data_IF_809092434638
#
_entry.id   IF_809092434638
#
_cell.length_a   1.000
_cell.length_b   1.000
_cell.length_c   1.000
_cell.angle_alpha   90.00
_cell.angle_beta   90.00
_cell.angle_gamma   90.00
#
_symmetry.space_group_name_H-M   'P 1'
#
loop_
_entity.id
_entity.type
_entity.pdbx_description
1 polymer ?
#
# COMPACT_ATOMS: atom_id res chain seq x y z
N UNK A 1 14.27 19.09 12.83
CA UNK A 1 14.04 17.98 12.87
C UNK A 1 15.94 17.27 11.69
N UNK A 2 16.30 16.43 12.36
CA UNK A 2 17.13 15.91 11.11
C UNK A 2 16.57 14.95 10.42
N UNK A 3 17.04 14.37 9.23
CA UNK A 3 16.43 12.59 8.52
C UNK A 3 17.98 12.47 8.23
N UNK A 4 17.86 11.05 7.53
CA UNK A 4 18.64 9.76 6.89
C UNK A 4 17.88 9.68 5.73
N UNK A 5 18.77 9.88 4.43
CA UNK A 5 17.55 10.01 3.55
C UNK A 5 18.45 8.87 2.55
N UNK A 6 18.17 7.46 2.27
CA UNK A 6 19.27 6.85 0.98
C UNK A 6 18.25 6.70 0.10
N UNK A 7 18.41 7.03 -1.79
CA UNK A 7 17.40 7.43 -2.83
C UNK A 7 18.04 6.15 -3.74
N UNK A 8 17.30 6.58 -4.51
CA UNK A 8 17.86 5.38 -6.15
C UNK A 8 17.39 6.07 -6.89
N UNK A 9 17.73 6.39 -8.31
CA UNK A 9 17.27 6.36 -9.42
C UNK A 9 18.08 5.78 -10.19
N UNK A 10 17.07 5.21 -11.00
CA UNK A 10 17.57 4.08 -12.23
C UNK A 10 16.80 4.76 -13.34
N UNK A 11 17.30 4.16 -14.67
CA UNK A 11 17.07 4.80 -15.95
C UNK A 11 16.61 3.10 -16.30
N UNK A 12 15.79 2.81 -16.97
CA UNK A 12 15.09 1.64 -17.67
C UNK A 12 15.39 1.76 -19.16
N UNK A 13 15.36 0.32 -20.01
CA UNK A 13 15.78 0.19 -21.40
C UNK A 13 14.99 0.95 -22.06
N UNK A 14 13.86 1.19 -22.06
CA UNK A 14 12.80 2.16 -22.86
C UNK A 14 13.34 3.23 -22.39
N UNK A 15 14.31 3.96 -21.78
CA UNK A 15 14.46 5.35 -21.32
C UNK A 15 13.68 6.17 -20.51
N UNK A 16 12.67 5.16 -19.69
CA UNK A 16 11.63 5.87 -18.54
C UNK A 16 12.57 5.91 -17.40
N UNK A 17 12.37 6.61 -16.08
CA UNK A 17 12.53 6.32 -14.46
C UNK A 17 12.59 5.87 -13.81
N UNK A 18 12.64 5.01 -12.62
CA UNK A 18 12.05 4.48 -11.97
C UNK A 18 13.05 5.18 -10.91
N UNK A 19 12.58 5.16 -9.11
CA UNK A 19 13.33 5.69 -8.40
C UNK A 19 12.83 5.11 -7.06
N UNK A 20 13.26 4.75 -5.59
CA UNK A 20 12.93 4.20 -4.64
C UNK A 20 14.12 5.30 -3.45
N UNK A 21 12.97 5.57 -2.13
CA UNK A 21 13.82 6.21 -1.49
C UNK A 21 13.31 5.73 0.11
N UNK A 22 14.16 6.33 0.99
CA UNK A 22 13.67 5.83 2.38
C UNK A 22 14.22 7.14 3.22
N UNK A 23 13.46 7.07 4.71
CA UNK A 23 13.73 8.41 5.10
C UNK A 23 13.60 8.11 6.82
N UNK A 24 14.58 8.05 7.23
CA UNK A 24 14.67 8.11 9.03
C UNK A 24 14.59 9.45 9.20
N UNK A 25 14.26 9.14 10.61
CA UNK A 25 14.19 10.20 11.46
C UNK A 25 15.44 9.84 12.89
N UNK A 26 16.49 10.68 12.47
CA UNK A 26 17.68 10.58 13.49
C UNK A 26 16.97 10.48 14.83
N UNK A 27 16.08 10.36 15.41
CA UNK A 27 15.92 11.12 16.69
C UNK A 27 14.44 10.07 17.52
N UNK A 28 14.28 9.18 16.46
CA UNK A 28 13.57 7.57 16.50
C UNK A 28 12.96 6.53 15.76
N UNK A 29 12.61 5.83 16.00
CA UNK A 29 12.12 4.28 15.23
C UNK A 29 11.37 4.83 14.06
N UNK A 30 11.17 5.88 13.65
CA UNK A 30 10.05 6.30 12.18
C UNK A 30 11.27 6.25 10.94
N UNK A 31 10.07 5.54 10.28
CA UNK A 31 10.44 5.69 8.82
C UNK A 31 9.70 5.78 7.52
N UNK A 32 9.23 6.19 6.87
CA UNK A 32 8.41 6.18 5.47
C UNK A 32 9.76 6.05 4.26
N UNK A 33 9.28 5.34 3.62
CA UNK A 33 9.69 4.78 2.10
C UNK A 33 9.33 4.77 0.57
N UNK A 34 9.46 4.17 -0.49
CA UNK A 34 9.41 4.34 -1.49
C UNK A 34 10.29 3.35 -2.09
N UNK A 35 9.50 1.92 -2.07
CA UNK A 35 10.43 1.01 -3.73
C UNK A 35 10.17 1.45 -5.03
N UNK A 36 10.46 0.94 -5.37
CA UNK A 36 10.61 0.62 -7.34
C UNK A 36 9.71 1.93 -7.84
N UNK A 37 9.20 2.86 -7.90
CA UNK A 37 8.43 3.52 -8.35
C UNK A 37 8.82 4.38 -9.68
N UNK A 38 7.42 4.27 -10.27
CA UNK A 38 7.67 5.39 -11.68
C UNK A 38 8.30 7.03 -11.48
N UNK A 39 8.80 7.33 -11.96
CA UNK A 39 9.59 8.84 -12.17
C UNK A 39 8.73 9.33 -13.51
N UNK A 40 7.82 9.96 -13.04
CA UNK A 40 7.28 10.77 -14.53
C UNK A 40 8.23 11.93 -14.66
N UNK A 41 9.21 12.07 -15.23
CA UNK A 41 9.68 12.83 -15.69
C UNK A 41 10.65 12.53 -16.88
N UNK A 42 10.62 13.40 -17.73
CA UNK A 42 11.06 12.94 -19.23
C UNK A 42 13.05 14.19 -19.03
N UNK A 43 14.13 13.67 -19.60
CA UNK A 43 14.80 14.18 -19.78
C UNK A 43 16.42 13.52 -19.24
N UNK A 44 17.34 14.12 -19.05
CA UNK A 44 18.62 13.86 -18.76
C UNK A 44 19.05 12.97 -16.73
N UNK A 45 19.36 11.67 -17.17
CA UNK A 45 19.68 11.55 -15.33
C UNK A 45 19.44 12.16 -14.18
N UNK A 46 20.62 13.76 -14.67
CA UNK A 46 20.86 14.49 -13.74
C UNK A 46 19.63 15.60 -12.61
N UNK A 47 18.67 15.59 -13.95
CA UNK A 47 17.50 15.84 -14.04
C UNK A 47 16.44 15.20 -13.32
N UNK A 48 16.65 13.95 -13.42
CA UNK A 48 15.59 13.23 -12.41
C UNK A 48 15.40 12.80 -11.33
N UNK A 49 17.21 12.88 -10.88
CA UNK A 49 17.86 13.03 -9.32
C UNK A 49 17.65 13.95 -8.92
N UNK A 50 17.57 15.44 -8.80
CA UNK A 50 16.88 16.38 -8.84
C UNK A 50 15.44 16.67 -8.66
N UNK A 51 14.66 16.04 -9.43
CA UNK A 51 13.04 15.67 -9.22
C UNK A 51 13.03 14.51 -8.12
N UNK A 52 13.83 14.01 -8.01
CA UNK A 52 13.52 12.94 -7.11
C UNK A 52 13.68 13.88 -5.25
N UNK A 53 14.79 14.19 -5.35
CA UNK A 53 15.18 15.26 -3.98
C UNK A 53 14.11 15.47 -3.71
N UNK A 54 13.57 16.70 -4.84
CA UNK A 54 12.48 17.74 -4.08
C UNK A 54 10.94 17.07 -4.15
N UNK A 55 10.75 15.67 -4.36
CA UNK A 55 9.80 14.60 -3.93
C UNK A 55 9.69 14.45 -2.81
N UNK A 56 10.78 13.74 -2.36
CA UNK A 56 11.27 13.51 -0.79
C UNK A 56 11.28 14.69 0.24
N UNK A 57 11.82 15.99 -0.22
CA UNK A 57 11.91 17.11 0.53
C UNK A 57 10.21 17.07 0.84
N UNK A 58 9.62 17.46 -0.44
CA UNK A 58 7.97 17.97 -0.49
C UNK A 58 7.55 17.05 0.80
N UNK A 59 7.67 15.48 0.65
CA UNK A 59 7.03 14.64 1.64
C UNK A 59 7.17 15.10 3.07
N UNK A 60 8.33 15.13 2.84
CA UNK A 60 9.21 15.56 4.24
C UNK A 60 8.70 16.39 5.46
N UNK A 61 8.38 17.56 4.39
CA UNK A 61 7.60 19.27 4.81
C UNK A 61 6.35 18.72 4.96
N UNK A 62 5.68 17.77 4.36
CA UNK A 62 4.19 17.12 5.01
C UNK A 62 3.88 16.57 6.45
N UNK A 63 5.15 15.82 6.44
CA UNK A 63 5.45 15.27 7.65
C UNK A 63 4.64 15.90 8.68
N UNK A 64 3.91 15.23 10.05
CA UNK A 64 3.02 15.88 10.89
C UNK A 64 4.53 15.62 12.21
N UNK A 65 4.51 16.33 13.23
CA UNK A 65 5.60 16.87 14.12
C UNK A 65 5.81 15.81 15.52
N UNK A 66 5.10 14.79 15.26
CA UNK A 66 4.77 13.54 15.76
C UNK A 66 4.34 12.04 14.64
N UNK A 67 5.16 12.22 13.57
CA UNK A 67 5.36 10.80 12.90
C UNK A 67 5.64 10.14 13.57
N UNK A 68 5.24 9.22 14.77
CA UNK A 68 5.75 8.02 15.36
C UNK A 68 4.46 6.91 14.24
N UNK A 69 4.79 6.44 13.68
CA UNK A 69 3.83 5.39 12.82
C UNK A 69 3.40 4.30 13.79
N UNK A 70 2.35 4.11 14.73
CA UNK A 70 1.86 3.16 15.64
C UNK A 70 2.46 1.66 14.84
N UNK A 71 2.68 1.83 13.51
CA UNK A 71 3.15 0.71 13.15
C UNK A 71 4.47 -0.29 13.71
N UNK A 72 5.17 0.73 13.92
CA UNK A 72 6.63 -0.17 14.36
C UNK A 72 6.29 -0.93 15.81
N UNK A 73 5.08 -0.32 16.80
CA UNK A 73 4.43 -1.22 18.24
C UNK A 73 3.57 -2.14 17.76
N UNK A 74 2.91 -2.23 16.38
CA UNK A 74 2.31 -3.20 16.32
C UNK A 74 2.43 -4.13 14.98
N UNK A 75 3.53 -4.40 14.72
CA UNK A 75 3.70 -5.94 13.61
C UNK A 75 3.22 -6.99 14.29
N UNK A 76 2.23 -7.10 13.53
CA UNK A 76 1.43 -8.11 14.36
C UNK A 76 1.32 -9.35 13.14
N UNK A 77 1.11 -10.45 13.33
CA UNK A 77 1.28 -11.21 12.25
C UNK A 77 -0.47 -11.33 11.47
N UNK A 78 -0.36 -11.45 10.33
CA UNK A 78 -1.72 -11.11 9.44
C UNK A 78 -2.72 -12.45 9.96
N UNK A 79 -4.07 -11.81 10.83
CA UNK A 79 -4.87 -12.68 10.76
C UNK A 79 -5.90 -12.87 9.90
N UNK A 80 -5.58 -14.16 9.08
CA UNK A 80 -6.51 -13.61 7.84
C UNK A 80 -7.87 -14.74 7.89
N UNK A 81 -8.37 -14.63 9.38
CA UNK A 81 -9.83 -15.28 9.77
C UNK A 81 -10.53 -14.01 9.84
N UNK A 82 -9.43 -12.51 10.04
CA UNK A 82 -10.68 -11.62 10.06
C UNK A 82 -11.72 -11.29 8.28
N UNK A 83 -10.75 -11.48 7.47
CA UNK A 83 -11.18 -11.22 6.11
C UNK A 83 -12.41 -12.06 5.88
N UNK A 84 -13.76 -11.87 6.19
CA UNK A 84 -14.54 -12.50 5.40
C UNK A 84 -14.14 -12.78 3.61
N UNK A 85 -14.59 -14.12 3.42
CA UNK A 85 -14.47 -14.52 1.91
C UNK A 85 -13.17 -14.84 1.56
N UNK A 86 -12.04 -14.70 2.92
CA UNK A 86 -11.22 -14.66 2.63
C UNK A 86 -10.28 -15.87 2.13
N UNK A 87 -10.66 -17.16 2.69
CA UNK A 87 -10.60 -18.84 1.66
C UNK A 87 -10.77 -18.99 0.33
N UNK A 88 -11.11 -17.57 -0.50
CA UNK A 88 -10.69 -17.91 -2.07
C UNK A 88 -9.65 -17.57 -2.57
N UNK A 89 -9.08 -16.58 -1.46
CA UNK A 89 -7.52 -16.73 -1.75
C UNK A 89 -6.53 -17.68 -1.65
N UNK A 90 -6.50 -18.35 -0.44
CA UNK A 90 -5.94 -19.77 -0.26
C UNK A 90 -6.73 -21.04 -1.83
N UNK A 91 -7.85 -20.34 -2.10
CA UNK A 91 -8.17 -21.53 -2.86
C UNK A 91 -7.66 -21.23 -4.14
N UNK A 92 -7.17 -20.19 -4.60
CA UNK A 92 -6.73 -19.48 -6.59
C UNK A 92 -5.21 -20.29 -5.91
N UNK A 93 -4.39 -19.38 -5.24
CA UNK A 93 -3.16 -19.49 -5.13
C UNK A 93 -2.25 -20.50 -4.28
N UNK A 94 -3.30 -21.32 -3.41
CA UNK A 94 -2.71 -21.93 -2.84
C UNK A 94 -2.19 -22.17 -1.27
N UNK A 95 -2.01 -20.81 -1.18
CA UNK A 95 -1.66 -20.07 0.49
C UNK A 95 -2.13 -18.69 0.43
N UNK A 96 -2.08 -18.07 1.04
CA UNK A 96 -1.96 -16.73 1.96
C UNK A 96 -1.21 -15.66 1.34
N UNK A 97 -0.78 -14.99 0.22
CA UNK A 97 -0.01 -13.78 -0.07
C UNK A 97 0.37 -13.44 1.06
N UNK A 98 1.80 -12.89 1.12
CA UNK A 98 2.24 -11.55 1.80
C UNK A 98 1.78 -10.44 0.91
N UNK A 99 1.43 -10.41 0.07
CA UNK A 99 1.18 -9.15 -0.77
C UNK A 99 2.06 -8.43 -1.34
N UNK A 100 3.91 -8.58 -0.84
CA UNK A 100 4.67 -8.16 -1.36
C UNK A 100 4.86 -8.23 -2.47
N UNK A 101 4.91 -6.52 -3.55
CA UNK A 101 5.19 -6.57 -5.20
C UNK A 101 3.77 -7.01 -5.36
N UNK A 102 2.70 -6.61 -4.38
CA UNK A 102 1.29 -6.33 -5.24
C UNK A 102 1.12 -4.97 -5.61
N UNK A 103 0.17 -5.29 -6.54
CA UNK A 103 -0.08 -3.39 -7.05
C UNK A 103 -1.63 -2.98 -6.74
N UNK A 104 -1.54 -2.21 -5.85
CA UNK A 104 -2.71 -1.30 -5.42
C UNK A 104 -3.26 -0.58 -6.56
N UNK A 105 -4.16 -0.53 -7.11
CA UNK A 105 -4.99 -0.49 -8.52
C UNK A 105 -5.97 0.62 -8.25
N UNK A 106 -6.86 0.53 -7.13
CA UNK A 106 -7.66 1.30 -7.05
C UNK A 106 -8.31 1.67 -5.55
N UNK A 107 -8.57 2.73 -5.51
CA UNK A 107 -9.03 3.30 -3.55
C UNK A 107 -10.10 3.86 -4.14
N UNK A 108 -11.30 3.37 -3.60
CA UNK A 108 -12.69 4.58 -3.85
C UNK A 108 -13.65 4.78 -2.00
N UNK A 109 -13.45 5.73 -1.60
CA UNK A 109 -14.62 6.17 -0.32
C UNK A 109 -15.53 6.89 -0.55
N UNK A 110 -16.39 6.02 0.78
CA UNK A 110 -17.78 6.31 0.03
C UNK A 110 -18.25 6.63 1.36
N UNK A 111 -18.37 8.39 1.55
CA UNK A 111 -19.25 8.70 3.02
C UNK A 111 -20.71 9.06 3.21
N UNK A 112 -21.45 8.84 4.34
CA UNK A 112 -22.42 8.79 3.81
C UNK A 112 -23.32 8.69 5.30
N UNK A 113 -24.10 9.28 5.68
CA UNK A 113 -24.80 9.56 7.22
C UNK A 113 -25.94 8.10 7.32
N UNK A 114 -25.73 7.71 8.64
CA UNK A 114 -26.69 6.84 8.91
C UNK A 114 -27.34 7.47 10.30
N UNK A 115 -28.32 7.47 10.11
CA UNK A 115 -28.98 8.02 11.33
C UNK A 115 -27.63 9.37 11.71
N UNK A 116 -28.03 10.17 12.90
CA UNK A 116 -27.23 11.00 13.68
C UNK A 116 -26.04 10.27 13.63
N UNK A 117 -25.07 9.37 12.80
CA UNK A 117 -23.85 8.92 12.45
C UNK A 117 -23.66 8.95 10.90
N UNK A 118 -21.82 9.59 11.25
CA UNK A 118 -21.30 9.40 9.72
C UNK A 118 -20.72 8.57 9.88
N UNK A 119 -20.49 7.90 8.50
CA UNK A 119 -19.99 6.81 8.21
C UNK A 119 -19.35 6.37 6.80
N UNK A 120 -18.11 5.51 7.20
CA UNK A 120 -17.35 5.63 5.86
C UNK A 120 -17.05 4.29 5.32
N UNK A 121 -17.39 3.85 4.17
CA UNK A 121 -17.11 2.44 3.87
C UNK A 121 -15.84 2.77 2.45
N UNK A 122 -14.78 2.02 2.00
CA UNK A 122 -14.14 1.58 1.57
C UNK A 122 -13.64 0.29 0.34
N UNK A 123 -13.80 0.79 -0.80
CA UNK A 123 -13.11 -0.65 -1.26
C UNK A 123 -11.64 -0.19 -2.23
N UNK A 124 -11.48 -1.17 -1.82
CA UNK A 124 -9.43 -1.11 -2.17
C UNK A 124 -9.32 -2.53 -3.03
N UNK A 125 -8.76 -1.98 -4.20
CA UNK A 125 -8.34 -3.26 -5.19
C UNK A 125 -6.99 -2.79 -5.56
N UNK A 126 -6.60 -4.33 -5.75
CA UNK A 126 -4.90 -5.06 -5.24
C UNK A 126 -4.92 -5.77 -6.55
N UNK A 127 -3.95 -6.27 -7.69
CA UNK A 127 -3.46 -6.68 -8.42
C UNK A 127 -2.47 -7.87 -7.77
N UNK A 128 -2.64 -9.11 -8.04
CA UNK A 128 -1.43 -9.90 -7.37
C UNK A 128 -1.09 -10.88 -8.19
N UNK A 129 0.32 -11.41 -8.27
CA UNK A 129 0.66 -12.53 -9.43
C UNK A 129 1.26 -13.36 -9.13
N UNK A 130 0.85 -14.11 -7.44
CA UNK A 130 1.38 -14.90 -7.06
C UNK A 130 2.93 -15.18 -6.89
N UNK A 131 3.46 -14.09 -7.73
CA UNK A 131 5.27 -13.65 -7.39
C UNK A 131 5.98 -14.06 -5.74
N UNK A 132 4.79 -13.73 -4.29
CA UNK A 132 5.70 -14.16 -2.97
C UNK A 132 5.21 -15.26 -3.34
N UNK A 133 4.48 -16.99 -3.79
CA UNK A 133 4.51 -18.38 -3.49
C UNK A 133 6.25 -18.85 -3.38
N UNK A 134 6.55 -19.70 -2.37
CA UNK A 134 7.97 -20.09 -2.28
C UNK A 134 8.42 -21.49 -3.02
N UNK A 135 6.79 -22.15 -3.23
CA UNK A 135 7.15 -22.87 -3.70
C UNK A 135 6.48 -23.43 -5.62
N UNK A 136 6.54 -22.44 -6.31
CA UNK A 136 5.94 -22.13 -7.02
C UNK A 136 6.95 -22.66 -8.42
N UNK A 137 6.23 -22.83 -9.26
CA UNK A 137 6.89 -23.88 -10.91
C UNK A 137 6.44 -23.01 -12.09
N UNK A 138 6.04 -21.74 -12.10
CA UNK A 138 5.73 -21.68 -13.32
C UNK A 138 3.96 -20.92 -13.43
N UNK A 139 3.78 -20.00 -14.64
CA UNK A 139 2.90 -19.52 -14.85
C UNK A 139 1.95 -18.77 -13.61
N UNK A 140 2.34 -17.61 -13.42
CA UNK A 140 1.83 -16.96 -12.50
C UNK A 140 0.06 -16.27 -13.05
N UNK A 141 -0.74 -17.39 -11.89
CA UNK A 141 -2.10 -16.57 -11.79
C UNK A 141 -2.18 -14.84 -11.52
N UNK A 142 -2.46 -14.25 -12.35
CA UNK A 142 -2.45 -12.86 -11.69
C UNK A 142 -4.13 -12.83 -11.50
N UNK A 143 -4.05 -12.18 -10.78
CA UNK A 143 -5.98 -11.93 -9.93
C UNK A 143 -5.92 -10.67 -9.69
N UNK A 144 -7.02 -9.81 -10.13
CA UNK A 144 -7.11 -8.35 -9.44
C UNK A 144 -8.36 -8.84 -8.09
N UNK A 145 -8.02 -8.71 -6.71
CA UNK A 145 -8.57 -8.94 -5.69
C UNK A 145 -9.28 -7.48 -5.13
N UNK A 146 -10.37 -7.49 -5.02
CA UNK A 146 -11.24 -6.36 -4.31
C UNK A 146 -11.40 -6.43 -2.88
N UNK A 147 -11.15 -5.60 -2.02
CA UNK A 147 -11.45 -5.79 -0.21
C UNK A 147 -12.45 -4.72 -0.16
N UNK A 148 -13.73 -5.13 0.19
CA UNK A 148 -14.50 -3.78 0.92
C UNK A 148 -14.40 -4.03 2.35
N UNK A 149 -14.49 -2.74 3.03
CA UNK A 149 -13.85 -2.58 4.47
C UNK A 149 -15.41 -1.82 4.72
N UNK A 150 -16.04 -2.17 5.79
CA UNK A 150 -16.86 -1.51 5.99
C UNK A 150 -17.21 -0.49 7.48
N UNK A 151 -17.66 0.62 7.69
CA UNK A 151 -17.20 1.57 9.16
C UNK A 151 -15.83 1.47 9.19
N UNK A 152 -15.65 2.27 8.06
CA UNK A 152 -14.10 2.41 8.32
C UNK A 152 -13.68 3.86 9.35
N UNK A 153 -13.33 3.76 10.43
CA UNK A 153 -12.83 5.06 11.19
C UNK A 153 -11.19 5.32 11.06
N UNK A 154 -11.14 6.45 11.33
CA UNK A 154 -9.45 6.69 10.83
C UNK A 154 -10.00 8.39 10.76
N UNK A 155 -9.36 9.53 11.61
CA UNK A 155 -9.62 11.01 11.53
C UNK A 155 -8.92 11.53 10.05
N UNK A 156 -7.71 10.60 9.61
CA UNK A 156 -6.80 11.19 8.68
C UNK A 156 -7.00 10.54 7.42
N UNK A 157 -7.67 9.67 7.25
CA UNK A 157 -7.24 9.07 5.52
C UNK A 157 -8.08 10.15 4.84
N UNK A 158 -7.31 10.48 3.56
CA UNK A 158 -7.92 10.90 2.49
C UNK A 158 -7.14 10.39 0.82
N UNK A 159 -8.55 10.08 0.11
CA UNK A 159 -7.62 9.19 -0.99
C UNK A 159 -6.50 9.74 -2.40
N UNK A 160 -6.52 11.39 -1.92
CA UNK A 160 -6.21 11.85 -2.64
C UNK A 160 -4.56 12.14 -2.08
N UNK A 161 -4.35 11.30 -0.83
CA UNK A 161 -2.86 11.21 -0.62
C UNK A 161 -2.37 9.71 -1.09
N UNK A 162 -3.27 9.34 -1.55
CA UNK A 162 -2.90 7.22 -2.14
C UNK A 162 -2.78 7.69 -3.65
N UNK A 163 -1.44 7.23 -3.97
CA UNK A 163 -1.03 6.91 -5.24
C UNK A 163 -1.31 5.93 -5.82
N UNK A 164 -1.69 5.71 -6.93
CA UNK A 164 -2.68 4.67 -8.08
C UNK A 164 -1.74 4.47 -9.38
N UNK A 165 -1.68 3.74 -9.73
CA UNK A 165 -1.37 2.30 -9.17
C UNK A 165 0.20 2.32 -8.45
N UNK A 166 0.21 1.66 -7.40
CA UNK A 166 1.44 1.77 -6.39
C UNK A 166 1.61 0.26 -6.15
N UNK A 167 2.87 0.15 -5.82
CA UNK A 167 2.99 -1.22 -5.13
C UNK A 167 3.18 -1.32 -4.14
N UNK A 168 3.23 -2.31 -3.64
CA UNK A 168 2.73 -2.52 -2.26
C UNK A 168 3.83 -3.66 -1.31
N UNK A 169 4.62 -3.28 -0.54
CA UNK A 169 6.19 -3.55 0.08
C UNK A 169 5.03 -5.01 1.02
N UNK A 170 4.24 -4.47 1.84
CA UNK A 170 3.15 -5.20 2.42
C UNK A 170 2.03 -4.65 2.71
N UNK A 171 1.21 -5.83 2.91
CA UNK A 171 -0.26 -5.18 3.39
C UNK A 171 -0.85 -6.75 4.41
N UNK A 172 -1.50 -6.25 5.64
CA UNK A 172 -1.86 -6.74 6.98
C UNK A 172 -2.87 -6.71 7.51
N UNK A 173 -3.79 -7.50 8.08
CA UNK A 173 -5.13 -8.00 8.89
C UNK A 173 -5.02 -8.37 9.74
N UNK A 174 -5.42 -7.37 10.97
CA UNK A 174 -5.34 -7.86 12.31
C UNK A 174 -6.49 -7.34 13.16
N UNK A 175 -6.91 -8.50 14.27
CA UNK A 175 -7.67 -8.22 15.08
C UNK A 175 -7.43 -7.28 16.53
N UNK A 176 -8.16 -6.24 16.46
CA UNK A 176 -8.17 -5.44 17.54
C UNK A 176 -9.01 -6.19 19.16
N UNK A 177 -8.19 -5.65 19.98
CA UNK A 177 -9.45 -6.13 21.13
C UNK A 177 -10.57 -5.21 21.63
N UNK A 178 -11.06 -4.20 20.66
CA UNK A 178 -11.92 -3.46 20.65
C UNK A 178 -12.52 -4.51 19.54
N UNK A 179 -12.86 -5.09 19.19
CA UNK A 179 -13.40 -6.54 17.88
C UNK A 179 -13.32 -5.49 16.77
N UNK A 180 -12.63 -4.42 16.54
CA UNK A 180 -12.35 -3.49 15.33
C UNK A 180 -11.40 -4.86 14.12
N UNK A 181 -11.37 -3.99 13.36
CA UNK A 181 -9.69 -4.73 12.28
C UNK A 181 -9.37 -3.32 12.12
N UNK A 182 -7.34 -3.83 12.29
CA UNK A 182 -6.77 -2.94 11.54
C UNK A 182 -6.53 -3.46 10.47
N UNK A 183 -6.40 -2.76 9.36
CA UNK A 183 -5.44 -3.16 7.85
C UNK A 183 -4.43 -1.67 7.58
N UNK A 184 -3.47 -2.59 7.74
CA UNK A 184 -2.64 -2.03 7.77
C UNK A 184 -1.75 -2.24 5.92
N UNK A 185 -1.55 -0.97 5.04
CA UNK A 185 -1.23 -1.06 3.89
C UNK A 185 0.18 -0.22 3.88
N UNK A 186 1.61 -0.57 3.63
CA UNK A 186 2.48 -0.36 3.25
C UNK A 186 2.56 -0.07 1.64
N UNK A 187 2.36 1.64 0.73
CA UNK A 187 2.99 0.93 -0.62
C UNK A 187 4.33 1.58 -0.43
N UNK A 188 5.11 0.98 -1.95
CA UNK A 188 5.85 1.13 -1.98
C UNK A 188 6.26 2.69 -2.78
N UNK A 189 5.47 4.13 -2.38
CA UNK A 189 5.67 4.97 -2.30
C UNK A 189 4.46 5.56 -1.63
N UNK A 190 4.36 7.22 -1.35
CA UNK A 190 3.64 8.19 -0.82
C UNK A 190 3.57 7.53 0.76
N UNK A 191 2.37 7.56 1.75
CA UNK A 191 2.22 7.88 2.93
C UNK A 191 1.61 5.82 2.84
N UNK A 192 1.60 5.68 3.90
CA UNK A 192 1.28 4.61 4.53
C UNK A 192 -0.48 4.12 4.73
N UNK A 193 -1.07 3.42 4.19
CA UNK A 193 -2.76 2.97 4.79
C UNK A 193 -2.81 2.48 5.65
N UNK A 194 -3.25 3.33 6.77
CA UNK A 194 -3.58 2.56 8.07
C UNK A 194 -5.10 2.77 8.11
N UNK A 195 -5.72 1.88 8.77
CA UNK A 195 -7.39 1.97 8.85
C UNK A 195 -8.08 1.02 9.77
N UNK A 196 -9.04 1.29 10.85
CA UNK A 196 -9.83 0.71 11.79
C UNK A 196 -10.98 0.71 10.92
N UNK A 197 -11.28 -0.90 10.13
CA UNK A 197 -12.82 -1.07 10.01
C UNK A 197 -13.42 -2.10 10.80
N UNK A 198 -15.17 -1.81 11.02
CA UNK A 198 -15.57 -3.25 11.63
C UNK A 198 -15.62 -4.23 10.97
N UNK A 199 -15.52 -4.47 9.48
CA UNK A 199 -16.10 -5.45 8.80
C UNK A 199 -14.71 -5.01 7.62
N UNK A 200 -13.47 -6.42 6.98
CA UNK A 200 -13.01 -6.60 6.02
C UNK A 200 -13.32 -8.12 4.77
N UNK A 201 -13.75 -7.53 4.09
CA UNK A 201 -14.41 -8.93 3.21
C UNK A 201 -13.93 -9.04 1.23
N UNK A 202 -13.41 -10.19 1.25
CA UNK A 202 -12.96 -9.91 -0.18
C UNK A 202 -14.57 -10.06 -1.19
N UNK A 203 -14.49 -9.40 -1.82
CA UNK A 203 -15.81 -9.27 -2.50
C UNK A 203 -15.44 -9.81 -4.01
N UNK A 204 -14.51 -9.90 -4.52
CA UNK A 204 -13.64 -10.28 -6.01
C UNK A 204 -12.54 -10.65 -6.06
N UNK A 205 -12.60 -12.12 -6.83
CA UNK A 205 -11.45 -12.99 -7.14
C UNK A 205 -11.98 -12.31 -8.89
N UNK A 206 -11.51 -11.92 -10.13
CA UNK A 206 -10.87 -11.76 -11.45
C UNK A 206 -9.75 -11.80 -12.05
N UNK A 207 -10.06 -12.97 -12.76
CA UNK A 207 -8.42 -12.86 -13.73
C UNK A 207 -8.25 -11.75 -13.79
N UNK A 208 -6.62 -11.05 -13.60
CA UNK A 208 -6.15 -9.80 -14.28
C UNK A 208 -5.57 -10.45 -15.92
N UNK A 209 -6.13 -9.95 -16.98
CA UNK A 209 -5.23 -10.26 -18.03
C UNK A 209 -4.72 -8.89 -18.51
N UNK A 210 -4.71 -8.62 -17.77
CA UNK A 210 -3.37 -7.04 -18.24
C UNK A 210 -2.52 -7.09 -19.17
N UNK A 211 -3.03 -6.68 -20.36
CA UNK A 211 -2.22 -6.16 -21.64
C UNK A 211 -1.47 -5.02 -21.12
N UNK A 212 0.14 -4.58 -21.20
CA UNK A 212 1.01 -3.05 -20.41
C UNK A 212 0.65 -3.80 -19.06
N UNK A 213 2.03 -3.48 -18.75
CA UNK A 213 3.16 -2.85 -19.07
C UNK A 213 4.77 -3.63 -19.18
N UNK A 214 5.04 -3.81 -20.40
CA UNK A 214 6.81 -3.84 -21.27
C UNK A 214 7.54 -2.71 -20.33
#
# INVERSE_FOLDING_TARGET
MTYDIGYHVYQRSDGSYVYGFEVARESSEGWFGSGASPLDFEGPRHGAEARVRELIEQQIECLPEHYESERFNRHQETDESVVTDGWLIRRIYGYWPAFHDAQLLEVSLRRYALGDKQQADMEMCIHHGGQDNPEWNGENLHCKLTFQLKDVAGDEFSTEEVNVPNWINDMRFSRRDDGRIDVDVEPSAGLPIFLHCAVVRLVSVEPYTGKEFI
#
